data_IF_471722284365
#
_entry.id   IF_471722284365
#
_cell.length_a   1.000
_cell.length_b   1.000
_cell.length_c   1.000
_cell.angle_alpha   90.00
_cell.angle_beta   90.00
_cell.angle_gamma   90.00
#
_symmetry.space_group_name_H-M   'P 1'
#
loop_
_entity.id
_entity.type
_entity.pdbx_description
1 polymer ?
#
# COMPACT_ATOMS: atom_id res chain seq x y z
N UNK A 1 29.36 20.21 -11.21
CA UNK A 1 28.22 20.06 -10.64
C UNK A 1 26.91 19.46 -11.13
N UNK A 2 27.23 17.88 -10.61
CA UNK A 2 26.30 16.84 -11.40
C UNK A 2 25.67 16.16 -10.20
N UNK A 3 26.29 16.35 -9.21
CA UNK A 3 25.17 15.16 -7.40
C UNK A 3 24.30 16.21 -7.23
N UNK A 4 23.71 17.39 -7.76
CA UNK A 4 22.22 17.63 -7.27
C UNK A 4 21.41 17.13 -8.34
N UNK A 5 21.82 17.01 -9.58
CA UNK A 5 20.94 16.42 -10.27
C UNK A 5 20.60 15.07 -10.38
N UNK A 6 21.45 13.98 -9.69
CA UNK A 6 21.06 13.20 -9.49
C UNK A 6 20.70 12.88 -8.50
N UNK A 7 21.00 13.23 -7.63
CA UNK A 7 20.13 13.27 -6.39
C UNK A 7 18.79 13.66 -6.31
N UNK A 8 18.51 14.82 -7.70
CA UNK A 8 17.20 14.90 -7.87
C UNK A 8 16.07 13.89 -8.70
N UNK A 9 17.37 13.34 -9.69
CA UNK A 9 16.68 11.98 -10.20
C UNK A 9 16.50 10.57 -9.49
N UNK A 10 17.03 10.87 -8.29
CA UNK A 10 17.10 9.54 -7.60
C UNK A 10 16.13 9.46 -6.64
N UNK A 11 15.79 11.33 -6.42
CA UNK A 11 14.46 10.70 -5.20
C UNK A 11 12.78 10.85 -6.36
N UNK A 12 13.27 11.28 -7.07
CA UNK A 12 11.83 11.34 -8.43
C UNK A 12 11.83 10.25 -8.56
N UNK A 13 12.67 8.79 -8.90
CA UNK A 13 12.40 7.59 -8.80
C UNK A 13 11.87 7.20 -7.71
N UNK A 14 12.29 7.20 -6.58
CA UNK A 14 11.77 6.74 -5.31
C UNK A 14 9.90 6.93 -4.99
N UNK A 15 9.96 8.52 -5.26
CA UNK A 15 8.61 8.86 -5.55
C UNK A 15 7.69 8.27 -5.98
N UNK A 16 8.17 8.16 -7.53
CA UNK A 16 7.81 7.05 -8.41
C UNK A 16 7.34 5.66 -8.19
N UNK A 17 8.36 5.15 -7.20
CA UNK A 17 8.09 3.47 -6.57
C UNK A 17 7.09 3.84 -5.56
N UNK A 18 6.83 4.63 -4.76
CA UNK A 18 6.18 4.67 -3.76
C UNK A 18 4.79 4.87 -3.88
N UNK A 19 4.54 6.03 -5.23
CA UNK A 19 3.13 6.06 -6.07
C UNK A 19 2.73 4.82 -6.07
N UNK A 20 3.67 3.68 -6.89
CA UNK A 20 2.87 2.66 -7.19
C UNK A 20 3.22 1.49 -6.40
N UNK A 21 3.94 1.30 -5.66
CA UNK A 21 4.13 0.50 -4.27
C UNK A 21 2.47 0.95 -3.67
N UNK A 22 1.61 1.75 -3.46
CA UNK A 22 0.77 2.70 -2.74
C UNK A 22 -0.56 1.74 -3.69
N UNK A 23 -0.51 1.70 -5.21
CA UNK A 23 -1.33 1.78 -5.71
C UNK A 23 -1.68 0.00 -5.81
N UNK A 24 -0.34 -1.17 -6.11
CA UNK A 24 -0.74 -2.49 -5.68
C UNK A 24 -1.24 -2.33 -4.17
N UNK A 25 -0.93 -1.54 -2.95
CA UNK A 25 -0.90 -1.94 -1.81
C UNK A 25 -3.26 -1.76 -1.93
N UNK A 26 -3.34 -0.80 -2.42
CA UNK A 26 -4.54 -0.45 -2.51
C UNK A 26 -5.21 -1.59 -3.12
N UNK A 27 -4.70 -1.55 -4.44
CA UNK A 27 -5.34 -2.48 -5.29
C UNK A 27 -5.43 -4.12 -4.18
N UNK A 28 -4.23 -4.26 -3.78
CA UNK A 28 -4.57 -5.78 -2.85
C UNK A 28 -5.57 -5.92 -2.11
N UNK A 29 -5.27 -4.47 -1.24
CA UNK A 29 -6.72 -3.97 -0.44
C UNK A 29 -8.23 -4.47 -1.07
N UNK A 30 -8.29 -3.96 -2.23
CA UNK A 30 -9.79 -4.38 -2.56
C UNK A 30 -9.94 -5.72 -3.06
N UNK A 31 -8.67 -6.79 -3.96
CA UNK A 31 -9.31 -7.85 -3.88
C UNK A 31 -9.39 -8.75 -2.56
N UNK A 32 -9.05 -8.82 -1.64
CA UNK A 32 -8.78 -9.32 -0.80
C UNK A 32 -10.16 -9.05 0.32
N UNK A 33 -11.24 -7.66 -0.05
CA UNK A 33 -12.35 -7.27 0.33
C UNK A 33 -13.01 -8.06 -0.27
N UNK A 34 -13.11 -7.90 -2.41
CA UNK A 34 -13.62 -9.13 -2.94
C UNK A 34 -13.84 -10.18 -2.73
N UNK A 35 -12.32 -11.08 -2.17
CA UNK A 35 -12.23 -12.72 -2.21
C UNK A 35 -12.81 -12.65 -0.54
N UNK A 36 -13.23 -11.99 0.80
CA UNK A 36 -13.78 -12.24 1.67
C UNK A 36 -15.68 -12.02 1.45
N UNK A 37 -16.23 -10.95 0.74
CA UNK A 37 -17.21 -11.21 0.02
C UNK A 37 -17.92 -12.45 -0.70
N UNK A 38 -16.90 -12.85 -1.79
CA UNK A 38 -17.02 -13.82 -2.42
C UNK A 38 -17.24 -15.25 -1.44
N UNK A 39 -16.43 -14.84 -0.14
CA UNK A 39 -16.87 -16.47 0.69
C UNK A 39 -17.54 -16.48 1.94
N UNK A 40 -18.31 -14.81 1.68
CA UNK A 40 -19.90 -14.69 2.91
C UNK A 40 -20.74 -15.30 1.88
N UNK A 41 -20.62 -15.03 0.77
CA UNK A 41 -21.73 -14.87 -0.11
C UNK A 41 -22.04 -16.22 -0.91
N UNK A 42 -20.84 -17.11 -0.41
CA UNK A 42 -21.19 -18.30 -1.14
C UNK A 42 -20.99 -19.56 0.12
N UNK A 43 -21.35 -19.10 1.03
CA UNK A 43 -21.91 -19.88 2.57
C UNK A 43 -22.84 -19.15 2.92
N UNK A 44 -23.64 -18.31 2.18
CA UNK A 44 -25.38 -18.27 2.53
C UNK A 44 -25.89 -18.22 4.04
N UNK A 45 -25.40 -17.61 5.17
CA UNK A 45 -25.97 -18.12 6.35
C UNK A 45 -25.48 -16.70 7.17
N UNK A 46 -25.95 -16.90 8.29
CA UNK A 46 -26.01 -16.07 8.84
C UNK A 46 -24.79 -15.42 9.85
N UNK A 47 -23.88 -16.71 10.19
CA UNK A 47 -22.70 -16.53 10.53
C UNK A 47 -21.67 -17.12 9.86
N UNK A 48 -21.09 -16.60 8.58
CA UNK A 48 -20.27 -17.12 7.69
C UNK A 48 -18.52 -17.54 8.63
N UNK A 49 -18.04 -18.31 8.12
CA UNK A 49 -16.66 -18.59 8.48
C UNK A 49 -15.91 -17.75 7.23
N UNK A 50 -15.06 -17.42 8.27
CA UNK A 50 -13.99 -16.43 7.34
C UNK A 50 -12.29 -17.04 7.66
N UNK A 51 -11.38 -17.64 6.95
CA UNK A 51 -10.11 -17.64 7.62
C UNK A 51 -9.66 -16.67 8.41
N UNK A 52 -8.91 -17.16 9.44
CA UNK A 52 -8.19 -16.01 10.14
C UNK A 52 -6.86 -15.44 9.42
N UNK A 53 -6.48 -15.97 8.06
CA UNK A 53 -5.54 -15.64 7.53
C UNK A 53 -5.88 -14.00 6.39
N UNK A 54 -7.39 -13.77 6.60
CA UNK A 54 -7.74 -12.54 5.50
C UNK A 54 -8.00 -11.34 6.79
N UNK A 55 -7.88 -11.94 7.47
CA UNK A 55 -7.79 -10.80 9.06
C UNK A 55 -6.80 -10.36 9.15
N UNK A 56 -5.72 -11.61 9.14
CA UNK A 56 -4.05 -10.71 9.14
C UNK A 56 -3.92 -10.27 7.99
N UNK A 57 -3.89 -10.69 6.59
CA UNK A 57 -3.90 -9.91 5.20
C UNK A 57 -4.05 -8.57 5.30
N UNK A 58 -6.08 -8.02 5.64
CA UNK A 58 -6.03 -6.87 5.95
C UNK A 58 -5.26 -6.35 6.52
N UNK A 59 -4.56 -6.60 7.83
CA UNK A 59 -3.98 -5.86 8.65
C UNK A 59 -2.41 -5.54 8.43
N UNK A 60 -2.06 -6.25 7.56
CA UNK A 60 -0.62 -6.20 6.94
C UNK A 60 -0.37 -5.71 5.86
N UNK A 61 -1.74 -4.82 5.28
CA UNK A 61 -1.94 -4.54 3.77
C UNK A 61 -2.53 -2.69 4.57
N UNK A 62 -2.94 -2.90 5.80
CA UNK A 62 -2.73 -1.28 6.22
C UNK A 62 -1.50 -1.10 7.01
N UNK A 63 -1.00 -1.62 7.48
CA UNK A 63 0.53 -1.40 7.69
C UNK A 63 0.93 -0.90 7.12
N UNK A 64 0.96 -1.71 5.89
CA UNK A 64 1.55 -2.01 4.61
C UNK A 64 1.66 -0.47 3.91
N UNK A 65 0.57 0.02 3.58
CA UNK A 65 -0.11 1.93 3.57
C UNK A 65 0.47 3.11 4.36
N UNK A 66 -0.12 2.40 5.50
CA UNK A 66 0.56 3.43 6.45
C UNK A 66 2.09 3.94 6.60
N UNK A 67 3.29 2.74 6.31
CA UNK A 67 4.38 2.68 5.86
C UNK A 67 5.18 3.22 4.95
N UNK A 68 4.07 2.99 3.30
CA UNK A 68 4.12 3.88 2.32
C UNK A 68 3.87 5.19 2.20
N UNK A 69 2.87 5.78 2.84
CA UNK A 69 2.49 6.99 3.52
C UNK A 69 3.54 8.01 4.15
N UNK A 70 3.90 7.14 5.38
CA UNK A 70 5.21 8.03 5.69
C UNK A 70 6.80 8.01 5.19
N UNK A 71 6.69 7.19 4.85
CA UNK A 71 8.08 7.01 3.23
C UNK A 71 7.62 8.37 2.62
N UNK A 72 6.24 8.51 1.81
CA UNK A 72 6.33 9.77 0.92
C UNK A 72 6.43 11.33 1.54
N UNK A 73 5.72 11.19 2.92
CA UNK A 73 5.90 11.86 3.65
C UNK A 73 7.97 12.69 3.95
N UNK A 74 8.31 11.80 4.17
CA UNK A 74 9.56 11.59 3.96
C UNK A 74 10.13 11.96 3.17
N UNK A 75 9.94 11.42 1.78
CA UNK A 75 10.85 11.96 0.70
C UNK A 75 10.36 13.47 -0.22
N UNK A 76 9.04 13.62 0.11
CA UNK A 76 8.52 15.41 0.03
C UNK A 76 8.89 15.74 0.62
N UNK A 77 9.20 15.77 2.17
CA UNK A 77 9.63 16.79 3.36
C UNK A 77 11.15 17.06 2.72
N UNK A 78 12.17 16.18 2.32
CA UNK A 78 13.25 15.90 1.95
C UNK A 78 13.61 17.11 0.47
N UNK A 79 12.59 16.73 -0.30
CA UNK A 79 12.48 17.19 -1.46
C UNK A 79 12.30 18.82 -1.45
N UNK A 80 11.35 18.98 0.04
CA UNK A 80 10.86 20.78 -0.40
C UNK A 80 11.99 21.60 0.02
N UNK A 81 12.88 20.92 0.56
CA UNK A 81 13.95 21.69 1.43
C UNK A 81 15.30 21.61 0.53
N UNK A 82 15.42 21.09 -0.18
CA UNK A 82 16.15 21.00 -1.55
C UNK A 82 16.22 22.11 -2.55
#
# INVERSE_FOLDING_TARGET
MSGLAEIHQLLTAVQAGLTDGRAYAERAKNLLGDARQALVDAQAKADPWLPRQLAMADEGIDHLLTRLAAADDLVSGYQSRL
#
